data_IF_077001290022
#
_entry.id   IF_077001290022
#
_cell.length_a   1.000
_cell.length_b   1.000
_cell.length_c   1.000
_cell.angle_alpha   90.00
_cell.angle_beta   90.00
_cell.angle_gamma   90.00
#
_symmetry.space_group_name_H-M   'P 1'
#
loop_
_entity.id
_entity.type
_entity.pdbx_description
1 polymer ?
#
# COMPACT_ATOMS: atom_id res chain seq x y z
N UNK A 1 41.27 17.63 17.02
CA UNK A 1 40.96 17.18 15.58
C UNK A 1 39.62 16.60 16.41
N UNK A 2 38.33 17.38 16.14
CA UNK A 2 37.29 16.88 16.85
C UNK A 2 36.45 15.68 16.83
N UNK A 3 36.87 14.77 17.11
CA UNK A 3 35.94 13.39 16.81
C UNK A 3 34.99 13.48 16.30
N UNK A 4 34.30 12.80 15.66
CA UNK A 4 32.89 13.10 14.26
C UNK A 4 31.86 12.24 15.15
N UNK A 5 31.22 12.54 15.77
CA UNK A 5 30.19 12.05 17.29
C UNK A 5 29.84 10.92 16.41
N UNK A 6 29.44 9.58 17.19
CA UNK A 6 29.23 8.37 16.62
C UNK A 6 27.91 8.57 16.28
N UNK A 7 27.23 7.55 15.99
CA UNK A 7 25.61 7.61 14.79
C UNK A 7 24.88 7.81 16.03
N UNK A 8 24.92 7.05 17.27
CA UNK A 8 24.05 7.18 18.57
C UNK A 8 23.79 8.35 19.47
N UNK A 9 25.25 9.26 19.32
CA UNK A 9 25.33 10.38 19.92
C UNK A 9 24.72 11.65 19.05
N UNK A 10 25.00 11.60 17.52
CA UNK A 10 23.92 12.31 16.81
C UNK A 10 22.38 12.20 17.20
N UNK A 11 21.52 10.85 17.11
CA UNK A 11 20.58 10.72 17.68
C UNK A 11 19.76 11.51 18.44
N UNK A 12 21.00 11.19 19.99
CA UNK A 12 20.84 11.38 21.21
C UNK A 12 20.69 13.43 21.44
N UNK A 13 21.43 13.62 20.64
CA UNK A 13 21.60 15.27 20.41
C UNK A 13 20.38 16.15 19.65
N UNK A 14 20.09 15.88 18.70
CA UNK A 14 18.73 15.55 18.00
C UNK A 14 17.37 15.62 18.82
N UNK A 15 17.12 14.41 19.64
CA UNK A 15 16.44 13.81 20.59
C UNK A 15 16.28 15.14 21.68
N UNK A 16 17.32 15.45 22.12
CA UNK A 16 17.20 16.47 23.41
C UNK A 16 16.95 17.59 22.97
N UNK A 17 17.27 18.11 21.47
CA UNK A 17 17.41 19.51 20.85
C UNK A 17 16.15 19.52 20.64
N UNK A 18 14.83 18.85 19.72
CA UNK A 18 13.98 19.24 19.51
C UNK A 18 12.35 18.66 19.88
N UNK A 19 13.23 17.61 21.15
CA UNK A 19 12.20 16.71 22.04
C UNK A 19 11.52 15.68 21.36
N UNK A 20 12.16 14.87 20.31
CA UNK A 20 11.83 13.80 19.39
C UNK A 20 12.00 12.63 20.23
N UNK A 21 11.25 11.34 20.31
CA UNK A 21 11.53 10.26 20.76
C UNK A 21 12.28 9.30 19.93
N UNK A 22 12.48 9.89 18.93
CA UNK A 22 12.96 8.90 17.48
C UNK A 22 13.45 9.97 16.63
N UNK A 23 14.19 9.41 15.49
CA UNK A 23 14.62 10.48 14.22
C UNK A 23 13.19 10.37 13.44
N UNK A 24 11.92 11.58 12.86
CA UNK A 24 11.65 11.43 12.73
C UNK A 24 11.32 11.09 10.87
N UNK A 25 12.36 11.49 10.10
CA UNK A 25 12.28 11.51 8.75
C UNK A 25 13.67 10.21 8.12
N UNK A 26 13.65 9.36 9.10
CA UNK A 26 14.29 7.99 8.60
C UNK A 26 14.04 7.97 7.11
N UNK A 27 15.11 6.75 6.76
CA UNK A 27 14.64 6.53 4.99
C UNK A 27 14.70 4.72 4.96
N UNK A 28 14.66 4.19 5.90
CA UNK A 28 14.07 2.83 6.27
C UNK A 28 12.64 2.78 6.30
N UNK A 29 12.05 1.95 5.54
CA UNK A 29 10.64 1.75 5.26
C UNK A 29 10.00 1.33 7.00
N UNK A 30 9.22 1.61 7.99
CA UNK A 30 8.51 1.58 8.96
C UNK A 30 7.07 1.98 8.67
N UNK A 31 6.26 0.74 8.56
CA UNK A 31 4.75 0.61 8.99
C UNK A 31 4.10 1.74 9.68
N UNK A 32 5.01 2.40 10.76
CA UNK A 32 4.17 3.22 11.38
C UNK A 32 4.08 4.36 10.88
N UNK A 33 5.27 4.91 10.27
CA UNK A 33 5.16 6.11 9.26
C UNK A 33 4.33 6.21 8.55
N UNK A 34 3.44 4.92 7.94
CA UNK A 34 2.75 5.03 6.83
C UNK A 34 1.43 5.91 6.74
N UNK A 35 1.73 7.05 5.89
CA UNK A 35 1.12 8.21 5.42
C UNK A 35 -0.32 7.47 5.14
N UNK A 36 -1.26 8.27 6.27
CA UNK A 36 -2.73 7.81 5.62
C UNK A 36 -3.29 8.85 4.49
N UNK A 37 -3.06 9.00 3.27
CA UNK A 37 -3.14 9.92 2.41
C UNK A 37 -4.25 8.98 1.59
N UNK A 38 -5.16 9.40 0.94
CA UNK A 38 -6.43 9.24 0.52
C UNK A 38 -5.74 7.95 -1.11
N UNK A 39 -4.98 8.31 -1.76
CA UNK A 39 -4.15 7.38 -2.63
C UNK A 39 -3.69 6.35 -2.09
N UNK A 40 -2.79 6.60 -1.17
CA UNK A 40 -2.44 5.16 -0.60
C UNK A 40 -3.01 4.55 0.15
N UNK A 41 -4.07 4.58 0.87
CA UNK A 41 -5.60 4.11 1.28
C UNK A 41 -5.83 3.29 0.28
N UNK A 42 -6.11 3.91 -0.72
CA UNK A 42 -6.75 3.12 -1.63
C UNK A 42 -6.18 2.12 -2.55
N UNK A 43 -4.83 2.15 -2.35
CA UNK A 43 -4.23 1.04 -3.00
C UNK A 43 -4.21 0.01 -1.65
N UNK A 44 -4.01 0.81 -0.86
CA UNK A 44 -4.09 -0.90 0.27
C UNK A 44 -5.22 -1.36 0.41
N UNK A 45 -6.29 -0.71 0.01
CA UNK A 45 -7.62 -1.22 0.21
C UNK A 45 -7.62 -2.42 -0.84
N UNK A 46 -7.35 -1.65 -2.08
CA UNK A 46 -7.38 -2.25 -3.58
C UNK A 46 -6.85 -3.70 -3.37
N UNK A 47 -5.45 -4.18 -2.49
CA UNK A 47 -4.31 -4.78 -2.53
C UNK A 47 -5.36 -5.96 -1.30
N UNK A 48 -5.84 -5.68 -0.07
CA UNK A 48 -6.32 -6.17 0.75
C UNK A 48 -7.47 -7.11 -0.04
N UNK A 49 -8.47 -6.14 -0.61
CA UNK A 49 -10.00 -6.52 -1.27
C UNK A 49 -9.08 -7.04 -2.50
N UNK A 50 -7.88 -7.21 -3.24
CA UNK A 50 -7.60 -8.54 -3.99
C UNK A 50 -7.29 -9.77 -3.90
N UNK A 51 -5.94 -10.09 -2.95
CA UNK A 51 -5.63 -11.14 -1.85
C UNK A 51 -7.10 -12.11 -1.21
N UNK A 52 -8.11 -11.30 -0.47
CA UNK A 52 -9.45 -11.88 0.18
C UNK A 52 -10.09 -12.38 -1.13
N UNK A 53 -10.54 -11.53 -2.23
CA UNK A 53 -11.18 -12.30 -2.86
C UNK A 53 -10.52 -13.04 -4.42
N UNK A 54 -9.12 -13.52 -3.60
CA UNK A 54 -8.28 -14.55 -4.86
C UNK A 54 -8.56 -13.97 -6.25
N UNK A 55 -8.36 -12.84 -6.18
CA UNK A 55 -8.47 -12.26 -7.72
C UNK A 55 -6.82 -12.82 -8.54
N UNK A 56 -5.82 -13.30 -7.99
CA UNK A 56 -4.64 -13.84 -8.57
C UNK A 56 -3.64 -12.86 -8.59
N UNK A 57 -2.87 -12.31 -9.59
CA UNK A 57 -2.42 -10.94 -10.16
C UNK A 57 -2.67 -9.57 -10.07
N UNK A 58 -1.96 -9.23 -9.58
CA UNK A 58 -2.04 -7.60 -8.60
C UNK A 58 -0.64 -6.80 -9.44
N UNK A 59 -0.74 -5.56 -9.81
CA UNK A 59 0.15 -5.09 -9.82
C UNK A 59 0.12 -3.46 -9.23
N UNK A 60 0.90 -3.22 -8.58
CA UNK A 60 1.77 -1.78 -8.31
C UNK A 60 2.88 -1.24 -8.60
N UNK A 61 2.30 -0.04 -8.97
CA UNK A 61 3.34 0.58 -9.86
C UNK A 61 3.97 2.06 -9.18
N UNK A 62 4.86 2.51 -9.59
CA UNK A 62 5.24 3.88 -8.86
C UNK A 62 6.56 4.06 -8.83
N UNK A 63 7.12 5.58 -8.78
CA UNK A 63 8.05 6.04 -9.19
C UNK A 63 9.12 5.77 -7.97
N UNK A 64 10.52 6.09 -8.31
CA UNK A 64 11.31 5.75 -7.07
C UNK A 64 11.25 6.54 -5.72
N UNK A 65 11.10 5.77 -4.40
CA UNK A 65 10.63 6.54 -3.53
C UNK A 65 9.28 7.12 -3.16
N UNK A 66 7.95 6.56 -4.28
CA UNK A 66 6.76 7.29 -3.72
C UNK A 66 5.92 6.54 -2.63
N UNK A 67 6.93 5.30 -1.63
CA UNK A 67 5.83 4.51 -0.68
C UNK A 67 5.80 2.65 -0.79
N UNK A 68 6.24 2.22 -2.42
CA UNK A 68 5.78 1.34 -2.57
C UNK A 68 6.06 0.02 -1.50
N UNK A 69 7.22 -0.17 -0.95
CA UNK A 69 7.69 -0.85 -0.11
C UNK A 69 6.94 -0.89 1.18
N UNK A 70 6.48 0.61 1.81
CA UNK A 70 6.10 0.68 2.97
C UNK A 70 4.46 0.33 2.73
N UNK A 71 4.16 0.58 1.79
CA UNK A 71 2.94 -0.17 1.53
C UNK A 71 2.67 -1.81 1.52
N UNK A 72 3.59 -2.25 1.22
CA UNK A 72 3.66 -3.71 1.27
C UNK A 72 3.80 -4.56 2.46
N UNK A 73 4.90 -3.54 3.20
CA UNK A 73 4.97 -3.51 4.76
C UNK A 73 3.55 -3.58 6.07
N UNK A 74 3.10 -2.43 5.37
CA UNK A 74 1.54 -2.18 5.94
C UNK A 74 0.56 -3.61 5.46
N UNK A 75 0.39 -3.69 3.75
CA UNK A 75 -0.18 -4.57 3.73
C UNK A 75 -0.26 -6.35 4.75
N UNK A 76 1.41 -6.81 4.98
CA UNK A 76 1.51 -7.74 5.53
C UNK A 76 1.20 -7.72 6.62
N UNK A 77 1.52 -6.51 7.40
CA UNK A 77 0.97 -6.36 8.49
C UNK A 77 -0.70 -6.45 8.94
N UNK A 78 -0.99 -5.93 8.11
CA UNK A 78 -3.01 -6.09 7.94
C UNK A 78 -3.17 -7.57 7.90
N UNK A 79 -2.97 -8.43 7.48
CA UNK A 79 -3.26 -9.10 7.11
C UNK A 79 -2.38 -10.80 7.44
N UNK A 80 -1.68 -10.23 8.55
CA UNK A 80 -0.70 -11.43 8.54
C UNK A 80 -1.13 -12.66 9.38
N UNK A 81 -2.47 -12.18 9.82
CA UNK A 81 -3.11 -13.61 11.19
C UNK A 81 -4.08 -14.43 9.67
N UNK A 82 -3.97 -13.87 8.31
CA UNK A 82 -4.72 -14.90 7.61
C UNK A 82 -3.99 -15.31 6.35
N UNK A 83 -3.16 -14.54 6.36
CA UNK A 83 -1.89 -14.71 4.82
C UNK A 83 -1.01 -15.12 5.52
N UNK A 84 -0.34 -16.16 4.85
CA UNK A 84 1.15 -16.64 4.70
C UNK A 84 1.92 -15.84 3.20
N UNK A 85 2.54 -14.96 3.79
CA UNK A 85 3.25 -14.13 2.59
C UNK A 85 4.91 -14.42 2.15
N UNK A 86 5.24 -14.79 1.28
CA UNK A 86 6.76 -15.10 0.96
C UNK A 86 7.08 -13.55 0.27
N UNK A 87 8.09 -12.77 0.57
CA UNK A 87 8.62 -11.89 0.05
C UNK A 87 9.58 -11.95 -0.42
N UNK A 88 9.94 -11.48 -1.99
CA UNK A 88 11.00 -11.45 -3.29
C UNK A 88 11.18 -10.51 -3.21
N UNK A 89 12.41 -9.49 -2.94
CA UNK A 89 13.06 -8.17 -3.46
C UNK A 89 14.43 -8.78 -4.08
N UNK A 90 14.54 -10.11 -3.98
CA UNK A 90 15.85 -10.56 -5.43
C UNK A 90 15.70 -10.33 -6.68
N UNK A 91 16.25 -9.70 -7.85
CA UNK A 91 15.54 -9.44 -8.92
C UNK A 91 16.44 -9.96 -10.11
N UNK A 92 17.13 -10.88 -10.26
CA UNK A 92 18.28 -11.15 -11.32
C UNK A 92 17.84 -12.49 -11.05
N UNK A 93 16.78 -13.11 -10.99
CA UNK A 93 16.16 -14.70 -10.80
C UNK A 93 16.22 -15.49 -12.04
N UNK A 94 16.54 -16.42 -12.55
CA UNK A 94 15.53 -17.20 -13.81
C UNK A 94 14.29 -17.84 -12.73
N UNK A 95 13.39 -18.08 -13.95
CA UNK A 95 12.16 -19.26 -13.72
C UNK A 95 12.60 -20.10 -12.73
N UNK A 96 12.90 -21.13 -12.81
CA UNK A 96 13.55 -22.23 -11.32
C UNK A 96 14.32 -21.44 -10.22
N UNK A 97 15.33 -20.51 -10.30
CA UNK A 97 15.82 -19.81 -9.53
C UNK A 97 14.21 -19.13 -8.46
N UNK A 98 12.89 -18.38 -9.12
CA UNK A 98 12.27 -17.97 -8.30
C UNK A 98 11.61 -19.03 -7.79
N UNK A 99 11.16 -19.77 -8.44
CA UNK A 99 10.35 -21.08 -7.99
C UNK A 99 10.99 -21.99 -6.90
N UNK A 100 12.42 -22.03 -6.64
CA UNK A 100 13.17 -22.07 -5.52
C UNK A 100 13.03 -21.35 -4.36
N UNK A 101 13.30 -20.08 -4.55
CA UNK A 101 13.27 -18.87 -3.52
C UNK A 101 11.88 -19.24 -2.59
N UNK A 102 10.69 -19.14 -3.87
CA UNK A 102 9.63 -19.44 -3.30
C UNK A 102 9.23 -20.30 -2.15
N UNK A 103 9.63 -21.98 -2.93
CA UNK A 103 9.09 -22.95 -1.64
C UNK A 103 10.08 -22.80 -0.85
N UNK A 104 11.81 -22.40 -0.82
CA UNK A 104 12.69 -22.40 0.36
C UNK A 104 11.86 -21.65 1.58
N UNK A 105 11.26 -20.42 1.10
CA UNK A 105 10.56 -19.27 2.11
C UNK A 105 9.25 -20.12 2.56
N UNK A 106 8.32 -21.14 1.88
CA UNK A 106 7.63 -21.79 2.70
C UNK A 106 7.94 -23.23 3.46
N UNK A 107 9.31 -23.04 3.71
CA UNK A 107 9.60 -24.28 4.21
C UNK A 107 9.71 -26.14 3.69
N UNK A 108 9.31 -25.88 2.08
CA UNK A 108 9.24 -27.14 1.28
C UNK A 108 10.79 -26.91 0.95
N UNK A 109 11.46 -28.40 1.00
CA UNK A 109 12.65 -28.91 0.27
C UNK A 109 12.42 -28.61 -1.08
N UNK A 110 13.42 -27.93 -1.25
CA UNK A 110 13.62 -28.02 -2.86
C UNK A 110 15.21 -28.58 -3.17
N UNK A 111 15.91 -29.32 -2.71
CA UNK A 111 17.07 -29.99 -2.67
C UNK A 111 17.04 -30.93 -3.80
N UNK A 112 17.70 -30.86 -4.23
CA UNK A 112 17.77 -32.22 -5.88
C UNK A 112 16.46 -32.14 -6.80
N UNK A 113 15.76 -31.22 -6.63
CA UNK A 113 14.31 -31.36 -6.89
C UNK A 113 14.40 -30.33 -8.84
N UNK A 114 13.84 -31.00 -9.42
CA UNK A 114 13.23 -30.16 -10.83
C UNK A 114 12.81 -29.51 -10.90
N UNK A 115 12.69 -27.82 -11.76
CA UNK A 115 11.13 -27.55 -11.67
C UNK A 115 9.82 -27.54 -10.94
N UNK A 116 9.46 -28.26 -11.87
CA UNK A 116 8.38 -29.27 -11.97
C UNK A 116 7.96 -30.06 -10.95
N UNK A 117 8.99 -30.76 -10.24
CA UNK A 117 8.77 -31.34 -8.83
C UNK A 117 8.09 -29.97 -7.39
N UNK A 118 9.23 -29.24 -7.62
CA UNK A 118 9.16 -28.09 -6.93
C UNK A 118 7.74 -27.54 -6.84
N UNK A 119 7.00 -27.21 -8.47
CA UNK A 119 5.59 -26.48 -8.33
C UNK A 119 4.41 -27.80 -8.04
N UNK A 120 4.91 -29.26 -8.22
CA UNK A 120 3.77 -29.94 -7.62
C UNK A 120 3.74 -30.00 -5.98
N UNK A 121 4.77 -29.98 -5.15
CA UNK A 121 5.09 -29.49 -3.53
C UNK A 121 4.22 -28.67 -3.49
N UNK A 122 4.72 -27.59 -3.93
CA UNK A 122 3.91 -25.80 -4.33
C UNK A 122 2.63 -26.12 -4.12
N UNK A 123 1.76 -27.10 -4.58
CA UNK A 123 0.49 -27.10 -5.13
C UNK A 123 -0.08 -27.55 -4.26
N UNK A 124 0.62 -28.62 -3.40
CA UNK A 124 -0.18 -29.76 -2.47
C UNK A 124 0.14 -28.42 -1.15
N UNK A 125 0.70 -28.09 -0.89
CA UNK A 125 1.26 -27.41 0.05
C UNK A 125 0.25 -25.96 0.04
N UNK A 126 -0.13 -25.50 -1.05
CA UNK A 126 -1.11 -24.13 -1.45
C UNK A 126 -2.44 -24.97 -0.60
N UNK A 127 -2.94 -26.46 -1.19
CA UNK A 127 -4.30 -26.90 -0.76
C UNK A 127 -4.31 -26.86 0.41
N UNK A 128 -3.14 -27.36 1.44
CA UNK A 128 -2.85 -27.83 2.80
C UNK A 128 -3.49 -26.14 3.07
N UNK A 129 -3.13 -25.21 2.97
CA UNK A 129 -3.12 -23.96 3.44
C UNK A 129 -4.27 -23.20 3.26
N UNK A 130 -5.26 -23.59 1.78
CA UNK A 130 -6.58 -23.52 1.44
C UNK A 130 -7.22 -24.22 2.63
N UNK A 131 -7.62 -25.57 2.53
CA UNK A 131 -7.84 -26.65 3.73
C UNK A 131 -8.00 -25.84 4.96
N UNK A 132 -6.76 -25.35 5.62
CA UNK A 132 -6.50 -24.68 7.01
C UNK A 132 -7.48 -23.15 6.72
N UNK A 133 -8.06 -22.77 6.00
CA UNK A 133 -8.60 -21.62 5.89
C UNK A 133 -7.61 -20.51 5.81
N UNK A 134 -6.19 -20.86 5.48
CA UNK A 134 -5.25 -19.37 5.02
C UNK A 134 -4.95 -19.41 3.73
N UNK A 135 -4.42 -18.01 3.11
CA UNK A 135 -4.18 -17.77 2.09
C UNK A 135 -2.77 -17.66 1.68
N UNK A 136 -2.17 -18.01 1.00
CA UNK A 136 -0.89 -17.84 -0.03
C UNK A 136 -0.78 -16.58 -0.57
N UNK A 137 0.59 -15.37 0.02
CA UNK A 137 0.13 -14.46 -1.31
C UNK A 137 1.63 -14.30 -1.18
N UNK A 138 2.57 -14.25 -2.65
CA UNK A 138 3.58 -13.57 -3.22
C UNK A 138 3.63 -12.53 -3.42
N UNK A 139 4.50 -11.52 -3.02
CA UNK A 139 4.85 -10.12 -2.99
C UNK A 139 6.32 -9.89 -3.73
N UNK A 140 6.50 -9.56 -5.10
CA UNK A 140 7.50 -9.35 -5.44
C UNK A 140 7.81 -7.36 -5.99
N UNK A 141 8.93 -7.17 -4.59
CA UNK A 141 9.27 -5.67 -5.01
C UNK A 141 9.83 -5.81 -6.14
N UNK A 142 10.40 -4.50 -6.80
CA UNK A 142 11.38 -4.19 -8.11
C UNK A 142 11.30 -4.84 -8.84
N UNK A 143 10.08 -5.21 -9.43
CA UNK A 143 9.96 -6.44 -10.10
C UNK A 143 9.65 -5.95 -12.07
N UNK A 144 10.50 -4.79 -12.03
CA UNK A 144 11.13 -4.07 -12.93
C UNK A 144 12.27 -5.13 -13.72
N UNK A 145 13.19 -5.63 -12.50
CA UNK A 145 14.19 -5.87 -12.44
C UNK A 145 13.90 -7.75 -12.63
N UNK A 146 12.93 -8.48 -12.63
CA UNK A 146 12.76 -9.65 -13.46
C UNK A 146 13.24 -9.52 -14.66
N UNK A 147 13.78 -11.09 -14.91
CA UNK A 147 13.88 -11.08 -16.36
C UNK A 147 12.48 -11.77 -17.48
N UNK A 148 12.06 -11.59 -18.60
CA UNK A 148 10.85 -12.00 -19.09
C UNK A 148 10.77 -13.63 -18.66
N UNK A 149 12.00 -14.15 -18.73
CA UNK A 149 11.86 -15.51 -18.63
C UNK A 149 11.40 -15.84 -17.24
N UNK A 150 11.50 -15.36 -16.00
CA UNK A 150 11.05 -15.30 -14.61
C UNK A 150 9.60 -14.45 -14.70
N UNK A 151 9.17 -13.98 -15.12
CA UNK A 151 7.81 -12.93 -15.19
C UNK A 151 6.81 -14.16 -15.90
N UNK A 152 7.35 -14.91 -16.86
CA UNK A 152 6.10 -16.29 -17.62
C UNK A 152 6.38 -17.40 -16.76
N UNK A 153 7.21 -17.61 -16.14
CA UNK A 153 7.13 -18.70 -14.89
C UNK A 153 6.23 -18.28 -13.79
N UNK A 154 6.12 -17.12 -13.53
CA UNK A 154 4.91 -16.56 -12.76
C UNK A 154 3.68 -16.86 -13.58
N UNK A 155 3.53 -16.81 -14.48
CA UNK A 155 2.52 -17.59 -15.26
C UNK A 155 1.86 -18.70 -15.01
N UNK A 156 2.93 -19.42 -14.94
CA UNK A 156 2.60 -21.52 -14.58
C UNK A 156 2.46 -21.27 -13.18
N UNK A 157 3.01 -20.71 -12.49
CA UNK A 157 2.53 -20.37 -10.91
C UNK A 157 1.27 -20.14 -10.83
N UNK A 158 0.56 -19.27 -11.50
CA UNK A 158 -0.50 -18.45 -11.22
C UNK A 158 -1.75 -19.46 -12.26
N UNK A 159 -1.32 -20.36 -12.79
CA UNK A 159 -2.38 -21.86 -13.05
C UNK A 159 -2.80 -23.00 -11.81
N UNK A 160 -1.73 -22.54 -10.76
CA UNK A 160 -2.66 -23.23 -9.61
C UNK A 160 -3.60 -23.07 -9.22
N UNK A 161 -4.94 -23.37 -9.35
CA UNK A 161 -5.73 -22.99 -8.88
C UNK A 161 -7.21 -24.56 -8.72
N UNK A 162 -7.99 -24.37 -8.24
CA UNK A 162 -9.08 -25.42 -7.69
C UNK A 162 -10.23 -24.94 -8.59
N UNK A 163 -11.29 -25.51 -9.06
CA UNK A 163 -12.40 -24.99 -9.73
C UNK A 163 -12.77 -24.05 -9.39
N UNK A 164 -13.04 -23.40 -8.36
CA UNK A 164 -13.84 -22.23 -7.52
C UNK A 164 -12.90 -21.40 -7.74
N UNK A 165 -11.37 -21.17 -7.05
CA UNK A 165 -10.22 -19.93 -6.65
C UNK A 165 -9.08 -20.10 -7.07
N UNK A 166 -8.33 -19.48 -7.62
CA UNK A 166 -6.41 -19.20 -7.52
C UNK A 166 -6.04 -19.48 -6.08
N UNK A 167 -5.01 -20.47 -5.43
CA UNK A 167 -4.44 -21.27 -4.78
C UNK A 167 -3.27 -19.95 -4.24
N UNK A 168 -2.91 -19.05 -5.39
CA UNK A 168 -1.83 -18.60 -5.16
C UNK A 168 -2.01 -17.05 -5.51
N UNK A 169 -1.66 -15.52 -4.65
CA UNK A 169 -1.86 -14.58 -4.76
C UNK A 169 -0.63 -13.90 -5.17
N UNK A 170 -0.46 -13.55 -6.50
CA UNK A 170 0.98 -12.45 -6.77
C UNK A 170 0.29 -10.75 -7.08
N UNK A 171 1.31 -10.29 -6.05
CA UNK A 171 1.31 -8.50 -6.15
C UNK A 171 2.49 -8.62 -6.87
N UNK A 172 2.68 -7.98 -7.85
CA UNK A 172 3.88 -7.00 -9.21
C UNK A 172 4.49 -5.83 -8.10
N UNK A 173 5.34 -5.67 -7.88
CA UNK A 173 5.67 -4.20 -7.21
C UNK A 173 6.55 -3.64 -8.14
N UNK A 174 6.82 -2.68 -8.74
CA UNK A 174 8.02 -1.79 -8.94
C UNK A 174 7.77 -0.23 -9.67
N UNK A 175 8.39 -0.42 -10.51
CA UNK A 175 8.32 1.21 -11.21
C UNK A 175 7.56 0.89 -12.43
N UNK A 176 7.26 2.23 -12.99
CA UNK A 176 6.36 2.43 -14.25
C UNK A 176 6.94 1.70 -15.33
N UNK A 177 8.21 1.60 -15.28
CA UNK A 177 9.09 0.15 -16.84
C UNK A 177 8.40 -0.87 -16.43
N UNK A 178 7.69 -1.08 -15.18
CA UNK A 178 7.49 -2.40 -15.30
C UNK A 178 5.62 -2.98 -16.17
N UNK A 179 5.54 -1.63 -15.91
CA UNK A 179 3.99 -2.03 -16.99
C UNK A 179 4.48 -1.66 -18.36
N UNK A 180 5.62 -1.28 -18.79
CA UNK A 180 5.56 -0.54 -20.31
C UNK A 180 6.64 -2.15 -20.30
N UNK A 181 7.01 -3.12 -19.88
CA UNK A 181 7.62 -4.06 -19.90
C UNK A 181 6.39 -5.34 -20.59
N UNK A 182 5.50 -5.38 -19.49
CA UNK A 182 4.27 -6.20 -19.32
C UNK A 182 4.02 -6.01 -21.12
N UNK A 183 3.78 -4.82 -21.91
CA UNK A 183 3.71 -4.64 -22.94
C UNK A 183 3.99 -5.55 -24.34
N UNK A 184 5.19 -5.78 -24.21
CA UNK A 184 5.62 -7.08 -24.78
C UNK A 184 5.05 -8.28 -25.26
N UNK A 185 4.76 -8.42 -26.60
CA UNK A 185 3.88 -9.87 -26.41
C UNK A 185 4.48 -11.17 -26.14
N UNK A 186 5.36 -11.08 -25.81
CA UNK A 186 6.05 -12.33 -24.72
C UNK A 186 5.10 -12.17 -23.72
N UNK A 187 5.06 -11.19 -23.13
CA UNK A 187 4.44 -10.98 -21.68
C UNK A 187 3.16 -11.05 -21.73
N UNK A 188 2.64 -10.75 -22.56
CA UNK A 188 1.03 -10.37 -23.04
C UNK A 188 0.15 -11.46 -21.85
N UNK A 189 0.35 -12.80 -21.44
CA UNK A 189 -0.66 -13.72 -20.96
C UNK A 189 -0.92 -13.37 -19.39
N UNK A 190 0.48 -12.51 -19.21
CA UNK A 190 0.25 -12.22 -18.03
C UNK A 190 -0.15 -10.75 -17.77
N UNK A 191 0.21 -10.05 -18.64
CA UNK A 191 -0.90 -8.90 -18.67
C UNK A 191 -2.32 -8.96 -18.40
N UNK A 192 -2.43 -10.12 -19.41
CA UNK A 192 -4.16 -10.27 -19.20
C UNK A 192 -4.82 -11.32 -18.01
N UNK A 193 -3.95 -11.34 -17.50
CA UNK A 193 -4.08 -11.90 -16.24
C UNK A 193 -4.45 -11.26 -14.65
N UNK A 194 -3.18 -9.73 -14.92
CA UNK A 194 -3.75 -8.82 -13.81
C UNK A 194 -5.03 -8.19 -13.53
N UNK A 195 -5.48 -8.75 -12.60
CA UNK A 195 -7.07 -8.67 -11.87
C UNK A 195 -6.80 -6.86 -11.56
N UNK A 196 -5.75 -6.34 -10.83
CA UNK A 196 -5.84 -5.22 -10.44
C UNK A 196 -4.40 -4.60 -10.02
N UNK A 197 -4.75 -2.90 -11.18
CA UNK A 197 -3.42 -2.03 -11.00
C UNK A 197 -3.70 -1.16 -10.70
N UNK A 198 -2.73 -0.71 -9.18
CA UNK A 198 -2.46 0.53 -8.62
C UNK A 198 -1.28 1.29 -9.15
N UNK A 199 -1.54 2.49 -9.11
CA UNK A 199 -0.02 3.58 -9.55
C UNK A 199 -0.23 4.36 -8.00
N UNK A 200 0.98 4.43 -7.52
CA UNK A 200 1.54 4.64 -6.51
C UNK A 200 2.02 6.91 -7.29
N UNK A 201 1.67 7.49 -6.52
CA UNK A 201 1.55 8.94 -6.91
C UNK A 201 3.05 9.89 -6.08
N UNK A 202 3.62 10.76 -6.58
CA UNK A 202 4.14 11.61 -5.37
C UNK A 202 3.21 12.58 -4.82
N UNK A 203 3.34 13.12 -3.65
CA UNK A 203 2.33 14.58 -3.31
C UNK A 203 2.42 15.11 -4.03
N UNK A 204 1.05 15.76 -4.67
CA UNK A 204 1.00 16.47 -5.61
C UNK A 204 1.51 18.23 -5.25
N UNK A 205 1.22 18.49 -4.16
CA UNK A 205 0.82 20.06 -3.17
C UNK A 205 1.85 20.09 -2.02
N UNK A 206 2.23 21.13 -1.92
CA UNK A 206 3.04 21.61 -1.02
C UNK A 206 2.28 21.39 0.12
N UNK A 207 0.78 21.83 0.33
CA UNK A 207 -0.21 21.46 1.83
C UNK A 207 -0.49 19.91 2.00
N UNK A 208 -0.15 18.68 0.81
CA UNK A 208 0.15 17.57 1.12
C UNK A 208 1.22 17.33 2.04
N UNK A 209 2.98 18.03 1.22
CA UNK A 209 4.04 17.99 1.91
C UNK A 209 3.61 18.05 3.45
N UNK A 210 2.94 19.13 3.89
CA UNK A 210 2.93 19.90 4.90
C UNK A 210 2.43 18.81 6.06
N UNK A 211 1.19 18.26 5.21
CA UNK A 211 0.37 17.36 6.42
C UNK A 211 1.40 15.76 6.29
N UNK A 212 2.30 15.50 5.46
CA UNK A 212 3.02 14.50 5.74
C UNK A 212 4.03 14.42 6.54
N UNK A 213 4.58 15.87 6.66
CA UNK A 213 5.76 16.16 7.81
C UNK A 213 5.02 15.97 8.97
N UNK A 214 4.05 17.23 9.02
CA UNK A 214 3.48 16.87 10.04
C UNK A 214 3.15 15.61 10.94
N UNK A 215 2.42 14.48 9.96
CA UNK A 215 2.58 13.33 10.59
C UNK A 215 3.35 12.55 10.62
N UNK A 216 4.40 12.87 10.39
CA UNK A 216 5.83 12.16 10.76
C UNK A 216 6.82 12.65 12.27
N UNK A 217 6.56 13.98 12.20
CA UNK A 217 6.69 14.91 13.69
C UNK A 217 5.71 14.35 14.42
N UNK A 218 4.20 13.82 14.59
CA UNK A 218 3.46 13.39 15.55
C UNK A 218 3.57 12.16 16.02
N UNK A 219 4.19 11.12 15.20
CA UNK A 219 4.67 10.16 15.07
C UNK A 219 5.58 9.69 16.46
N UNK A 220 6.63 10.70 16.19
CA UNK A 220 7.76 10.74 17.06
C UNK A 220 7.42 11.60 18.12
N UNK A 221 6.62 11.66 18.72
CA UNK A 221 5.72 12.58 20.04
C UNK A 221 6.37 14.15 19.91
N UNK A 222 6.31 15.01 18.55
CA UNK A 222 6.62 16.32 18.43
C UNK A 222 5.24 17.17 18.91
N UNK A 223 5.54 17.49 19.98
CA UNK A 223 4.36 18.61 20.28
C UNK A 223 4.58 20.22 20.25
N UNK A 224 5.80 20.38 19.60
CA UNK A 224 6.00 21.62 20.09
C UNK A 224 5.79 22.65 18.51
N UNK A 225 5.90 24.11 18.85
CA UNK A 225 5.72 25.10 17.96
C UNK A 225 5.94 24.57 16.48
N UNK A 226 5.24 25.37 15.31
CA UNK A 226 6.12 24.55 14.00
C UNK A 226 7.29 24.96 13.64
N UNK A 227 7.90 23.90 13.18
CA UNK A 227 9.20 23.47 12.98
C UNK A 227 9.42 23.85 11.49
N UNK A 228 8.70 23.46 10.43
CA UNK A 228 8.86 23.85 9.47
C UNK A 228 7.53 24.82 8.94
N UNK A 229 8.51 26.12 8.59
CA UNK A 229 7.34 27.25 8.33
C UNK A 229 7.03 26.93 6.70
N UNK A 230 6.32 27.44 6.43
CA UNK A 230 5.26 27.64 4.87
C UNK A 230 6.51 27.81 3.77
N UNK A 231 7.37 28.59 4.08
CA UNK A 231 8.28 28.79 2.59
C UNK A 231 9.14 27.72 2.87
N UNK A 232 9.71 26.97 3.78
CA UNK A 232 10.70 25.90 4.18
C UNK A 232 9.62 24.33 3.72
N UNK A 233 8.25 24.62 3.84
CA UNK A 233 7.51 23.20 3.27
C UNK A 233 7.25 23.42 1.76
N UNK A 234 7.34 24.56 1.34
CA UNK A 234 7.26 24.96 -0.23
C UNK A 234 8.51 24.87 -0.83
N UNK A 235 9.17 25.08 -0.46
CA UNK A 235 11.08 24.66 -0.64
C UNK A 235 11.07 23.30 -0.50
N UNK A 236 10.63 22.51 0.04
CA UNK A 236 10.58 21.47 0.58
C UNK A 236 9.54 20.24 -1.13
N UNK A 237 8.89 20.80 -1.22
CA UNK A 237 7.63 20.33 -2.23
C UNK A 237 9.20 20.36 -3.73
N UNK A 238 9.08 22.05 -3.82
CA UNK A 238 9.71 22.24 -4.97
C UNK A 238 11.22 21.59 -5.42
N UNK A 239 11.85 20.97 -4.03
CA UNK A 239 13.02 20.39 -4.58
C UNK A 239 12.84 18.48 -4.15
N UNK A 240 11.73 18.35 -3.83
CA UNK A 240 11.57 16.73 -3.55
C UNK A 240 10.53 16.14 -4.78
N UNK A 241 10.12 17.47 -5.46
CA UNK A 241 8.78 17.00 -6.76
C UNK A 241 7.42 16.27 -5.74
N UNK A 242 7.64 16.43 -4.35
CA UNK A 242 6.36 15.37 -3.77
C UNK A 242 6.77 14.44 -3.25
N UNK A 243 8.03 13.56 -3.25
CA UNK A 243 8.38 12.12 -3.21
C UNK A 243 9.24 12.20 -2.04
N UNK A 244 8.12 10.95 -1.62
CA UNK A 244 8.51 10.73 -0.01
C UNK A 244 9.67 10.71 0.77
N UNK A 245 10.61 9.78 -0.50
CA UNK A 245 12.04 9.75 0.28
C UNK A 245 13.20 10.90 0.40
N UNK A 246 12.85 11.46 -1.06
CA UNK A 246 13.56 12.96 -0.67
C UNK A 246 12.83 13.89 0.02
N UNK A 247 11.70 13.69 0.67
CA UNK A 247 11.31 14.79 1.35
C UNK A 247 11.85 14.24 2.87
N UNK A 248 11.82 12.99 2.98
CA UNK A 248 12.36 12.79 4.21
C UNK A 248 14.15 13.43 4.23
N UNK A 249 14.70 12.84 3.01
CA UNK A 249 16.24 13.26 2.91
C UNK A 249 16.30 14.91 3.43
N UNK A 250 15.79 15.57 2.66
CA UNK A 250 15.32 16.77 2.56
C UNK A 250 15.51 17.31 4.33
N UNK A 251 14.61 17.01 4.96
CA UNK A 251 13.99 17.47 6.28
C UNK A 251 14.84 17.31 7.05
N UNK A 252 15.72 15.52 7.24
CA UNK A 252 16.58 15.23 8.06
C UNK A 252 17.67 15.86 7.98
N UNK A 253 17.96 16.52 6.41
CA UNK A 253 19.48 17.05 6.69
C UNK A 253 19.19 18.43 6.89
N UNK A 254 17.83 19.36 6.86
CA UNK A 254 17.29 20.42 7.15
C UNK A 254 17.78 20.61 8.93
N UNK A 255 17.25 19.86 9.57
CA UNK A 255 17.09 19.04 10.91
C UNK A 255 18.39 19.13 11.59
N UNK A 256 19.47 18.75 10.84
CA UNK A 256 20.74 18.32 11.24
C UNK A 256 21.68 19.90 11.58
N UNK A 257 21.19 20.71 9.83
CA UNK A 257 21.86 21.89 10.25
C UNK A 257 20.99 22.92 11.53
N UNK A 258 19.77 22.97 11.61
CA UNK A 258 19.58 23.94 12.64
C UNK A 258 19.64 23.41 13.64
N UNK A 259 19.65 21.95 14.06
CA UNK A 259 20.52 21.63 15.24
C UNK A 259 22.40 21.88 15.53
N UNK A 260 22.74 21.93 14.65
CA UNK A 260 24.11 22.80 14.10
C UNK A 260 24.00 24.30 15.04
N UNK A 261 23.09 24.67 14.40
CA UNK A 261 23.14 26.60 14.07
C UNK A 261 22.39 26.48 15.46
N UNK A 262 21.89 25.47 16.76
CA UNK A 262 21.08 25.90 17.71
C UNK A 262 19.91 26.93 17.67
N UNK A 263 19.47 26.46 16.15
CA UNK A 263 18.06 27.22 15.92
C UNK A 263 16.41 26.07 16.11
N UNK A 264 15.83 26.35 16.84
CA UNK A 264 14.59 25.66 16.48
C UNK A 264 13.79 25.78 15.86
N UNK A 265 13.62 26.37 14.29
CA UNK A 265 13.03 26.49 13.49
C UNK A 265 13.78 25.83 12.55
N UNK A 266 12.98 25.26 11.36
CA UNK A 266 13.84 24.78 9.56
C UNK A 266 13.51 25.73 8.93
N UNK A 267 14.63 26.66 8.42
CA UNK A 267 14.27 28.05 7.45
C UNK A 267 14.01 27.16 5.79
N UNK A 268 13.63 27.85 4.76
CA UNK A 268 13.97 27.65 3.54
C UNK A 268 15.15 27.64 3.07
N UNK A 269 16.08 28.60 3.35
CA UNK A 269 17.64 28.14 3.11
C UNK A 269 18.52 27.24 3.32
N UNK A 270 17.70 26.53 5.06
CA UNK A 270 18.38 25.17 4.92
C UNK A 270 17.72 23.69 4.12
N UNK A 271 16.64 24.16 3.50
CA UNK A 271 15.98 23.42 2.89
C UNK A 271 16.86 23.16 1.12
N UNK A 272 17.07 24.84 0.52
CA UNK A 272 17.82 24.77 -0.63
C UNK A 272 19.42 23.99 -0.16
N UNK A 273 19.89 24.85 1.06
CA UNK A 273 21.56 24.20 0.92
C UNK A 273 21.14 22.82 1.22
N UNK A 274 20.75 22.10 1.80
CA UNK A 274 20.55 20.27 1.45
C UNK A 274 20.23 19.87 0.56
N UNK A 275 19.46 20.65 0.01
CA UNK A 275 19.05 19.87 -1.93
C UNK A 275 20.26 20.42 -2.34
N UNK A 276 21.28 21.42 -2.60
CA UNK A 276 22.67 21.70 -3.37
C UNK A 276 23.53 20.78 -2.65
N UNK A 277 23.42 20.14 -2.17
CA UNK A 277 24.34 19.38 -1.01
C UNK A 277 24.16 17.86 -2.05
N UNK A 278 22.90 17.57 -2.81
CA UNK A 278 22.17 16.35 -2.58
C UNK A 278 22.37 16.33 -4.50
N UNK A 279 22.77 17.27 -4.86
CA UNK A 279 22.71 17.89 -6.66
C UNK A 279 21.14 18.00 -7.22
N UNK A 280 20.06 18.04 -5.91
CA UNK A 280 18.79 18.65 -6.15
C UNK A 280 18.27 19.97 -6.91
N UNK A 281 17.65 19.68 -8.30
CA UNK A 281 17.12 20.79 -9.38
C UNK A 281 16.04 21.54 -8.22
N UNK A 282 15.36 22.46 -7.95
CA UNK A 282 13.98 22.46 -8.08
C UNK A 282 13.09 22.28 -9.25
N UNK A 283 11.94 21.31 -9.02
CA UNK A 283 11.72 20.56 -9.85
C UNK A 283 10.54 21.38 -10.64
N UNK A 284 10.11 21.49 -11.69
CA UNK A 284 9.43 22.76 -12.49
C UNK A 284 7.64 21.55 -12.36
N UNK A 285 7.90 20.11 -12.17
CA UNK A 285 5.88 19.73 -11.44
C UNK A 285 6.80 18.12 -10.90
N UNK A 286 5.72 17.74 -10.33
CA UNK A 286 5.17 16.67 -10.09
C UNK A 286 5.02 15.77 -11.33
N UNK A 287 4.60 14.59 -11.67
CA UNK A 287 3.61 13.57 -12.40
C UNK A 287 2.66 14.49 -12.06
N UNK A 288 1.92 14.61 -13.19
CA UNK A 288 0.52 15.09 -12.43
C UNK A 288 -0.32 13.88 -12.58
N UNK A 289 -1.42 13.71 -12.03
CA UNK A 289 -2.68 12.43 -12.10
C UNK A 289 -3.38 12.89 -12.73
N UNK A 290 -3.27 12.08 -13.98
CA UNK A 290 -4.52 11.86 -15.15
C UNK A 290 -6.01 12.00 -15.32
N UNK A 291 -6.61 12.44 -15.19
CA UNK A 291 -7.70 11.89 -15.27
C UNK A 291 -8.18 10.21 -16.22
N UNK A 292 -7.31 9.98 -17.10
CA UNK A 292 -6.77 8.94 -17.43
C UNK A 292 -6.62 7.24 -16.01
N UNK A 293 -5.64 8.11 -15.36
CA UNK A 293 -5.29 7.55 -14.01
C UNK A 293 -6.36 7.08 -13.04
N UNK A 294 -7.43 7.70 -13.19
CA UNK A 294 -8.53 7.61 -11.88
C UNK A 294 -9.60 6.82 -12.76
N UNK A 295 -9.63 6.34 -14.12
CA UNK A 295 -10.69 6.03 -14.80
C UNK A 295 -10.45 4.38 -14.89
N UNK A 296 -8.93 3.70 -14.50
CA UNK A 296 -8.85 2.20 -14.99
C UNK A 296 -9.65 1.46 -13.66
N UNK A 297 -9.92 1.80 -12.73
CA UNK A 297 -11.15 1.06 -11.98
C UNK A 297 -12.49 0.86 -12.68
N UNK A 298 -12.87 1.13 -13.70
CA UNK A 298 -14.16 0.18 -14.62
C UNK A 298 -13.78 -1.62 -14.51
N UNK A 299 -14.11 -1.60 -13.29
CA UNK A 299 -14.35 -3.34 -13.19
C UNK A 299 -15.55 -3.83 -14.30
N UNK A 300 -15.22 -4.37 -15.67
CA UNK A 300 -15.68 -5.57 -16.42
C UNK A 300 -16.23 -6.34 -15.64
N UNK A 301 -17.65 -6.07 -14.54
CA UNK A 301 -18.01 -7.09 -13.56
C UNK A 301 -18.94 -8.00 -14.98
N UNK A 302 -19.01 -9.15 -15.58
CA UNK A 302 -19.50 -9.89 -16.63
C UNK A 302 -21.17 -9.86 -15.80
N UNK A 303 -21.73 -9.73 -16.57
CA UNK A 303 -23.18 -9.58 -16.08
C UNK A 303 -23.63 -11.07 -16.07
N UNK A 304 -24.65 -10.90 -14.68
CA UNK A 304 -25.13 -12.30 -14.58
C UNK A 304 -26.05 -13.06 -15.33
N UNK A 305 -25.87 -14.17 -16.50
CA UNK A 305 -26.40 -14.58 -16.89
C UNK A 305 -28.00 -14.81 -16.32
N UNK A 306 -29.00 -14.20 -16.45
CA UNK A 306 -30.28 -14.66 -16.11
C UNK A 306 -30.95 -15.54 -16.70
N UNK A 307 -31.09 -17.29 -16.10
CA UNK A 307 -31.84 -17.90 -17.13
C UNK A 307 -32.86 -17.70 -16.59
N UNK A 308 -33.48 -17.15 -17.89
CA UNK A 308 -35.30 -16.60 -18.45
C UNK A 308 -35.76 -18.20 -18.69
N UNK A 309 -36.04 -19.12 -17.36
CA UNK A 309 -37.21 -19.73 -17.34
C UNK A 309 -38.80 -19.14 -18.26
N UNK A 310 -39.30 -19.37 -19.14
CA UNK A 310 -40.33 -18.81 -19.82
C UNK A 310 -41.50 -19.23 -18.85
N UNK A 311 -42.54 -18.37 -18.32
CA UNK A 311 -43.74 -18.91 -18.15
C UNK A 311 -44.97 -17.78 -19.06
N UNK A 312 -45.50 -18.63 -19.42
CA UNK A 312 -46.47 -17.72 -20.53
C UNK A 312 -47.82 -17.66 -18.98
N UNK A 313 -47.64 -16.04 -19.17
CA UNK A 313 -49.47 -15.38 -19.17
C UNK A 313 -49.48 -13.97 -19.26
N UNK A 314 -50.61 -14.01 -20.22
CA UNK A 314 -51.84 -13.10 -20.72
C UNK A 314 -51.25 -11.55 -20.80
N UNK A 315 -51.60 -10.60 -21.52
CA UNK A 315 -50.75 -9.32 -21.62
C UNK A 315 -51.92 -8.41 -21.02
N UNK A 316 -51.36 -7.32 -20.99
CA UNK A 316 -51.99 -5.77 -21.05
C UNK A 316 -51.16 -5.19 -21.20
N UNK A 317 -51.62 -3.99 -22.16
CA UNK A 317 -50.99 -2.97 -22.82
C UNK A 317 -51.23 -1.52 -21.72
N UNK A 318 -50.05 -1.41 -21.40
CA UNK A 318 -49.90 0.05 -20.62
C UNK A 318 -48.64 0.81 -21.52
N UNK A 319 -48.84 1.80 -22.07
CA UNK A 319 -48.56 3.04 -22.38
C UNK A 319 -48.05 3.70 -21.28
N UNK A 320 -46.65 4.76 -21.53
CA UNK A 320 -46.24 5.55 -20.39
C UNK A 320 -44.85 5.42 -20.00
N UNK A 321 -43.81 6.63 -20.47
CA UNK A 321 -42.31 7.08 -20.22
C UNK A 321 -42.79 7.23 -18.38
N UNK A 322 -42.11 6.68 -17.65
CA UNK A 322 -41.37 7.34 -16.85
C UNK A 322 -39.92 6.61 -16.00
N UNK A 323 -38.83 7.09 -16.12
CA UNK A 323 -37.35 6.45 -15.92
C UNK A 323 -37.47 6.74 -14.16
N UNK A 324 -37.96 5.54 -13.09
CA UNK A 324 -38.04 5.73 -12.14
C UNK A 324 -36.27 5.31 -11.51
N UNK A 325 -35.75 6.91 -11.17
CA UNK A 325 -34.31 6.34 -10.41
C UNK A 325 -34.79 5.81 -8.78
N UNK A 326 -34.31 5.06 -8.55
CA UNK A 326 -34.28 4.43 -7.46
C UNK A 326 -33.96 5.88 -5.92
N UNK A 327 -35.16 5.70 -5.42
CA UNK A 327 -34.80 6.59 -4.00
C UNK A 327 -33.73 6.49 -3.40
N UNK A 328 -32.74 7.57 -3.44
CA UNK A 328 -31.64 7.45 -2.50
C UNK A 328 -31.95 7.25 -1.11
N UNK A 329 -31.47 6.30 0.25
CA UNK A 329 -32.28 6.07 1.52
C UNK A 329 -30.60 7.14 1.86
N UNK A 330 -30.90 7.97 2.71
CA UNK A 330 -30.44 8.69 3.56
C UNK A 330 -29.70 7.47 5.31
N UNK A 331 -28.24 7.62 4.82
CA UNK A 331 -27.91 7.25 6.21
C UNK A 331 -28.50 7.94 7.55
N UNK A 332 -29.11 6.65 8.59
CA UNK A 332 -29.63 7.69 9.87
C UNK A 332 -28.61 8.01 10.52
N UNK A 333 -29.01 9.51 11.32
CA UNK A 333 -28.62 10.63 11.83
C UNK A 333 -27.68 9.64 13.23
N UNK A 334 -27.83 8.69 13.52
CA UNK A 334 -27.29 7.92 14.40
C UNK A 334 -25.89 7.48 14.14
N UNK A 335 -26.03 7.07 12.44
CA UNK A 335 -24.78 6.50 12.18
C UNK A 335 -23.68 7.55 11.37
N UNK A 336 -24.02 9.28 11.40
CA UNK A 336 -23.71 10.24 10.83
C UNK A 336 -22.86 10.78 12.09
N UNK A 337 -23.76 10.83 13.17
CA UNK A 337 -22.88 10.80 14.76
C UNK A 337 -21.61 10.16 15.00
N UNK A 338 -21.57 8.59 14.72
CA UNK A 338 -21.16 7.67 15.05
C UNK A 338 -19.73 8.26 14.04
N UNK A 339 -19.79 8.06 12.53
CA UNK A 339 -19.43 8.48 11.94
C UNK A 339 -18.10 10.11 12.21
N UNK A 340 -18.93 10.76 12.50
CA UNK A 340 -18.49 12.24 13.09
C UNK A 340 -17.17 11.84 14.15
N UNK A 341 -17.88 11.52 15.44
CA UNK A 341 -16.55 11.07 15.89
C UNK A 341 -15.39 9.92 16.09
N UNK A 342 -15.36 9.30 15.05
CA UNK A 342 -14.45 8.89 14.43
C UNK A 342 -13.21 9.81 13.86
N UNK A 343 -13.76 10.87 13.09
CA UNK A 343 -13.58 11.84 12.14
C UNK A 343 -12.97 13.20 13.00
N UNK A 344 -13.02 13.27 14.67
CA UNK A 344 -12.39 14.13 15.32
C UNK A 344 -11.05 13.67 15.82
N UNK A 345 -10.47 12.90 15.39
CA UNK A 345 -9.00 12.69 15.49
C UNK A 345 -8.38 11.99 14.87
N UNK A 346 -8.72 12.27 12.84
CA UNK A 346 -7.51 12.16 12.56
C UNK A 346 -7.87 13.35 10.99
N UNK A 347 -6.48 13.36 10.74
CA UNK A 347 -6.89 14.55 8.86
C UNK A 347 -8.42 13.94 8.41
N UNK A 348 -9.04 14.79 7.89
CA UNK A 348 -10.45 15.06 7.44
C UNK A 348 -10.39 14.26 5.82
N UNK A 349 -10.81 13.19 6.70
CA UNK A 349 -11.04 12.02 5.31
C UNK A 349 -12.35 12.39 4.28
N UNK A 350 -12.35 12.83 3.71
CA UNK A 350 -13.27 13.67 3.04
C UNK A 350 -14.70 12.63 3.26
N UNK A 351 -15.87 13.29 3.30
CA UNK A 351 -16.95 12.03 3.73
C UNK A 351 -17.78 11.60 2.26
N UNK A 352 -16.96 12.44 1.19
CA UNK A 352 -16.52 11.91 -0.61
C UNK A 352 -16.56 10.26 -0.58
N UNK A 353 -14.82 9.77 0.64
CA UNK A 353 -14.47 8.58 -0.07
C UNK A 353 -15.58 7.66 0.47
N UNK A 354 -16.36 8.33 2.06
CA UNK A 354 -17.39 7.07 2.43
C UNK A 354 -18.08 6.79 1.75
N UNK A 355 -18.64 7.61 1.15
CA UNK A 355 -19.97 7.64 0.50
C UNK A 355 -19.78 6.84 -1.26
N UNK A 356 -18.41 7.10 -1.57
CA UNK A 356 -17.95 6.61 -2.85
C UNK A 356 -17.77 4.94 -2.52
N UNK A 357 -16.77 4.59 -1.18
CA UNK A 357 -16.56 3.24 -0.71
C UNK A 357 -18.17 2.09 -0.28
N UNK A 358 -19.07 2.73 0.33
CA UNK A 358 -20.24 2.51 0.61
C UNK A 358 -20.94 2.61 -0.98
N UNK A 359 -21.17 3.22 -1.84
CA UNK A 359 -21.66 2.75 -3.22
C UNK A 359 -20.79 2.10 -4.18
N UNK A 360 -19.63 1.65 -3.77
CA UNK A 360 -18.59 0.70 -4.54
C UNK A 360 -18.90 -0.38 -3.85
N UNK A 361 -18.86 -0.77 -2.23
CA UNK A 361 -19.88 -2.21 -2.15
C UNK A 361 -21.02 -2.58 -1.74
N UNK A 362 -22.17 -1.32 -1.96
CA UNK A 362 -23.49 -2.07 -2.48
C UNK A 362 -23.99 -2.12 -3.99
N UNK A 363 -22.67 -1.37 -4.94
CA UNK A 363 -22.51 -1.81 -6.25
C UNK A 363 -21.81 -3.21 -6.57
N UNK A 364 -21.05 -3.28 -5.89
CA UNK A 364 -20.45 -4.48 -6.34
C UNK A 364 -21.46 -6.18 -5.34
N UNK A 365 -21.86 -5.81 -3.83
CA UNK A 365 -22.57 -6.65 -3.13
C UNK A 365 -23.69 -6.77 -3.13
N UNK A 366 -24.86 -5.80 -4.34
CA UNK A 366 -26.41 -5.69 -3.88
C UNK A 366 -26.74 -5.38 -2.68
N UNK A 367 -28.29 -5.27 -2.31
CA UNK A 367 -28.38 -4.62 -0.65
C UNK A 367 -28.46 -5.51 0.63
N UNK A 368 -28.02 -6.55 0.19
CA UNK A 368 -28.07 -7.54 1.34
C UNK A 368 -26.76 -7.40 2.07
N UNK A 369 -25.36 -6.27 1.18
CA UNK A 369 -23.98 -6.03 1.92
C UNK A 369 -24.33 -5.74 3.09
N UNK A 370 -25.13 -4.75 3.24
CA UNK A 370 -25.57 -3.77 4.55
C UNK A 370 -25.40 -4.29 6.09
N UNK A 371 -25.83 -5.80 5.79
CA UNK A 371 -26.04 -6.12 7.28
C UNK A 371 -25.13 -7.15 7.81
N UNK A 372 -24.28 -8.27 6.85
CA UNK A 372 -23.72 -8.52 7.13
C UNK A 372 -22.27 -7.84 7.20
N UNK A 373 -21.85 -6.62 6.99
CA UNK A 373 -20.23 -6.27 7.29
C UNK A 373 -20.33 -4.70 8.56
N UNK A 374 -20.90 -5.25 9.59
CA UNK A 374 -20.78 -4.56 10.70
C UNK A 374 -19.44 -5.35 11.00
N UNK A 375 -18.65 -4.40 10.62
CA UNK A 375 -16.67 -4.41 11.51
C UNK A 375 -16.67 -4.61 12.41
N UNK A 376 -17.32 -5.29 13.25
CA UNK A 376 -16.71 -5.09 14.61
C UNK A 376 -15.35 -5.37 14.95
N UNK A 377 -15.06 -3.73 15.83
CA UNK A 377 -13.46 -3.21 16.02
C UNK A 377 -13.50 -4.24 17.25
N UNK A 378 -12.55 -5.20 18.18
CA UNK A 378 -12.61 -4.99 19.55
C UNK A 378 -12.59 -3.62 19.87
N UNK A 379 -13.11 -3.93 21.39
CA UNK A 379 -12.92 -2.80 22.61
C UNK A 379 -11.97 -2.90 22.81
N UNK A 380 -11.41 -1.46 22.69
CA UNK A 380 -9.37 -1.26 23.12
C UNK A 380 -9.32 -1.45 24.86
N UNK A 381 -8.37 -2.46 24.68
CA UNK A 381 -7.97 -3.33 26.33
C UNK A 381 -7.72 -1.88 27.12
N UNK A 382 -7.89 -1.72 28.20
CA UNK A 382 -7.58 -1.19 29.12
C UNK A 382 -5.75 -1.50 29.57
N UNK A 383 -5.32 -0.67 29.67
CA UNK A 383 -3.67 -0.55 29.84
C UNK A 383 -3.40 -0.84 31.62
N UNK A 384 -3.12 -2.18 32.05
CA UNK A 384 -3.27 -2.41 33.48
C UNK A 384 -3.05 -4.17 33.51
N UNK A 385 -2.04 -4.78 33.40
CA UNK A 385 -1.10 -5.75 33.83
C UNK A 385 -0.27 -6.05 33.67
N UNK A 386 0.85 -5.98 34.09
CA UNK A 386 2.38 -6.48 34.43
C UNK A 386 2.59 -7.76 33.89
N UNK A 387 3.20 -7.92 32.69
CA UNK A 387 3.84 -8.82 32.27
C UNK A 387 5.51 -9.06 32.23
N UNK A 388 5.71 -10.03 32.80
CA UNK A 388 7.25 -10.60 33.44
C UNK A 388 8.12 -10.30 32.76
N UNK A 389 9.16 -9.88 32.16
CA UNK A 389 10.43 -10.28 31.20
C UNK A 389 10.74 -11.87 31.52
N UNK A 390 10.81 -12.49 30.40
CA UNK A 390 12.09 -13.51 30.09
C UNK A 390 12.88 -13.40 28.91
N UNK A 391 14.11 -13.43 29.26
CA UNK A 391 15.17 -13.61 27.97
C UNK A 391 14.93 -14.35 27.11
N UNK A 392 15.30 -14.00 25.84
CA UNK A 392 15.89 -15.01 25.11
C UNK A 392 16.90 -14.14 24.58
N UNK A 393 17.92 -14.87 25.14
CA UNK A 393 19.68 -14.70 24.54
C UNK A 393 19.63 -16.02 24.01
N UNK A 394 20.98 -15.83 22.47
CA UNK A 394 21.46 -16.63 21.95
C UNK A 394 20.81 -17.49 20.67
N UNK A 395 21.18 -17.43 19.70
CA UNK A 395 22.21 -18.48 19.14
C UNK A 395 22.24 -17.86 17.43
N UNK A 396 22.98 -17.34 17.02
CA UNK A 396 23.96 -17.25 15.68
C UNK A 396 23.28 -16.70 14.62
#
# INVERSE_FOLDING_TARGET
>A
MTELPSSQQHKAMFESHFGFREMPFGVTPDPRFFYEHPLYLEGLASLVHGIESKKGFMLVTGEVGTGKTILLRKLMRHLEARVHFVFVSNSHLTSYGLTELIVQNLGINSKEKSRLEMIQDLNSYLIEQLQAGRTVALLIDEAQKLGDEALEGLCDLSNLETDEEKLLQIVLVGQPEVATKLNKASLRRIKQRIALHHRLYSLQTPGEVDHYIRHRLQIVGYDGPELFNKEAVEATWQYSGGTPRLINILCDNALAMACAGAKKKVSPYMIMKAAGGLLLEPGTEAPKITPSDVGLLRMKVPAPKINQKRSETNGVEVNGSDRHEAPFIPLRESDRVRLSRLAVNGPAVSLHFFDRMTRLATEAMGPMAIESSAIRFPPSANPGRHFHRQSWRNSY
#
